data_IF_194867920021
#
_entry.id   IF_194867920021
#
_cell.length_a   1.000
_cell.length_b   1.000
_cell.length_c   1.000
_cell.angle_alpha   90.00
_cell.angle_beta   90.00
_cell.angle_gamma   90.00
#
_symmetry.space_group_name_H-M   'P 1'
#
loop_
_entity.id
_entity.type
_entity.pdbx_description
1 polymer ?
#
# COMPACT_ATOMS: atom_id res chain seq x y z
N UNK A 1 -4.49 -23.21 -34.45
CA UNK A 1 -3.74 -23.49 -33.37
C UNK A 1 -2.91 -22.42 -32.36
N UNK A 2 -3.41 -21.60 -31.50
CA UNK A 2 -2.85 -20.70 -30.73
C UNK A 2 -1.72 -21.43 -29.75
N UNK A 3 -0.47 -21.13 -29.46
CA UNK A 3 0.40 -21.44 -28.89
C UNK A 3 -0.53 -21.57 -26.96
N UNK A 4 -0.72 -22.03 -26.06
CA UNK A 4 -1.02 -21.77 -24.90
C UNK A 4 -0.14 -20.94 -24.18
N UNK A 5 -1.19 -19.68 -23.42
CA UNK A 5 -0.55 -19.03 -22.49
C UNK A 5 0.45 -19.06 -21.72
N UNK A 6 1.86 -18.60 -21.93
CA UNK A 6 3.13 -18.98 -21.01
C UNK A 6 2.28 -18.15 -19.81
N UNK A 7 3.52 -18.79 -19.06
CA UNK A 7 3.30 -17.85 -17.13
C UNK A 7 3.42 -16.65 -16.99
N UNK A 8 3.82 -16.08 -17.80
CA UNK A 8 4.12 -14.62 -18.02
C UNK A 8 3.01 -14.01 -18.51
N UNK A 9 1.90 -14.68 -19.51
CA UNK A 9 0.59 -13.95 -19.92
C UNK A 9 -0.14 -14.40 -19.00
N UNK A 10 -0.04 -15.47 -18.63
CA UNK A 10 -1.20 -16.04 -17.01
C UNK A 10 -1.31 -14.42 -16.14
N UNK A 11 0.23 -14.77 -15.10
CA UNK A 11 0.66 -13.88 -14.40
C UNK A 11 0.04 -11.52 -14.88
N UNK A 12 0.28 -11.93 -15.92
CA UNK A 12 -0.25 -10.38 -16.42
C UNK A 12 -1.69 -9.71 -16.58
N UNK A 13 -2.25 -10.94 -17.03
CA UNK A 13 -3.94 -11.51 -17.66
C UNK A 13 -4.15 -10.84 -15.87
N UNK A 14 -3.53 -11.86 -14.72
CA UNK A 14 -4.56 -11.97 -13.81
C UNK A 14 -4.56 -10.31 -13.29
N UNK A 15 -2.92 -10.28 -13.18
CA UNK A 15 -2.68 -8.77 -12.51
C UNK A 15 -3.23 -7.29 -12.87
N UNK A 16 -3.42 -7.05 -14.41
CA UNK A 16 -3.54 -6.66 -15.15
C UNK A 16 -5.12 -6.80 -15.32
N UNK A 17 -5.26 -8.23 -15.61
CA UNK A 17 -7.37 -8.38 -15.65
C UNK A 17 -7.78 -7.91 -14.15
N UNK A 18 -7.18 -7.72 -12.78
CA UNK A 18 -7.83 -7.44 -11.62
C UNK A 18 -7.58 -6.09 -10.94
N UNK A 19 -6.39 -5.13 -11.78
CA UNK A 19 -6.30 -4.12 -11.88
C UNK A 19 -7.22 -2.87 -12.77
N UNK A 20 -7.46 -3.44 -13.70
CA UNK A 20 -8.45 -2.62 -14.88
C UNK A 20 -10.13 -3.45 -14.10
N UNK A 21 -10.43 -4.52 -13.07
CA UNK A 21 -11.52 -5.15 -12.92
C UNK A 21 -12.78 -3.75 -12.30
N UNK A 22 -13.75 -3.40 -13.56
CA UNK A 22 -14.34 -2.18 -13.23
C UNK A 22 -15.81 -2.82 -13.33
N UNK A 23 -16.89 -2.17 -12.72
CA UNK A 23 -18.05 -2.80 -12.65
C UNK A 23 -19.05 -1.22 -12.92
N UNK A 24 -19.32 -1.46 -14.23
CA UNK A 24 -20.67 -0.32 -14.70
C UNK A 24 -22.05 -0.68 -13.77
N UNK A 25 -22.41 0.73 -13.44
CA UNK A 25 -23.76 1.08 -12.53
C UNK A 25 -24.44 1.43 -13.82
N UNK A 26 -25.59 1.08 -14.46
CA UNK A 26 -26.08 1.32 -15.91
C UNK A 26 -27.36 2.43 -14.97
N UNK A 27 -27.59 2.55 -13.99
CA UNK A 27 -28.46 3.74 -13.39
C UNK A 27 -27.32 5.27 -13.16
N UNK A 28 -26.22 5.23 -12.99
CA UNK A 28 -25.49 6.29 -12.62
C UNK A 28 -24.57 6.42 -14.30
N UNK A 29 -24.34 5.84 -14.90
CA UNK A 29 -23.71 6.00 -16.32
C UNK A 29 -22.03 5.55 -15.62
N UNK A 30 -21.80 5.09 -14.34
CA UNK A 30 -20.52 5.00 -13.88
C UNK A 30 -20.03 4.04 -13.97
N UNK A 31 -18.44 3.96 -14.10
CA UNK A 31 -17.99 3.16 -13.87
C UNK A 31 -17.07 2.69 -12.58
N UNK A 32 -16.84 1.87 -11.84
CA UNK A 32 -16.77 1.93 -10.42
C UNK A 32 -15.23 0.97 -10.60
N UNK A 33 -13.85 1.75 -10.15
CA UNK A 33 -13.10 0.45 -10.31
C UNK A 33 -12.87 -0.19 -9.25
N UNK A 34 -13.23 -1.37 -9.22
CA UNK A 34 -13.33 -2.28 -7.54
C UNK A 34 -12.36 -2.08 -7.14
N UNK A 35 -10.76 -2.24 -7.37
CA UNK A 35 -9.62 -2.21 -6.58
C UNK A 35 -9.40 -0.87 -5.94
N UNK A 36 -10.08 0.34 -6.70
CA UNK A 36 -9.78 1.31 -5.48
C UNK A 36 -10.67 1.81 -4.86
N UNK A 37 -11.67 0.87 -4.87
CA UNK A 37 -13.15 0.71 -3.82
C UNK A 37 -12.60 0.06 -2.39
N UNK A 38 -12.21 -0.83 -2.72
CA UNK A 38 -11.11 -1.96 -2.29
C UNK A 38 -10.77 -1.18 -1.26
N UNK A 39 -9.17 -0.88 -1.80
CA UNK A 39 -8.10 -0.03 -1.43
C UNK A 39 -8.34 1.26 -0.36
N UNK A 40 -10.37 2.44 -0.83
CA UNK A 40 -10.19 3.17 -0.23
C UNK A 40 -11.03 2.57 1.12
N UNK A 41 -11.74 1.27 1.17
CA UNK A 41 -12.41 1.08 2.34
C UNK A 41 -11.45 0.66 3.19
N UNK A 42 -10.23 -0.22 2.75
CA UNK A 42 -9.44 -0.60 3.67
C UNK A 42 -8.42 0.42 4.27
N UNK A 43 -8.19 1.62 3.82
CA UNK A 43 -7.62 2.88 4.44
C UNK A 43 -8.44 3.56 5.27
N UNK A 44 -9.73 3.35 5.25
CA UNK A 44 -10.32 4.12 5.83
C UNK A 44 -10.89 3.73 7.19
N UNK A 45 -11.11 1.60 6.90
CA UNK A 45 -11.52 0.97 7.90
C UNK A 45 -9.30 0.86 9.14
N UNK A 46 -8.59 0.92 8.55
CA UNK A 46 -7.04 0.95 8.74
C UNK A 46 -7.19 2.14 9.94
N UNK A 47 -7.46 3.36 9.27
CA UNK A 47 -7.15 4.67 10.07
C UNK A 47 -8.33 4.71 11.49
N UNK A 48 -9.74 4.41 11.03
CA UNK A 48 -10.52 4.04 12.23
C UNK A 48 -10.35 3.29 13.54
N UNK A 49 -9.55 1.84 12.77
CA UNK A 49 -9.48 0.45 13.49
C UNK A 49 -8.35 1.16 14.80
N UNK A 50 -7.19 1.90 13.95
CA UNK A 50 -5.78 2.25 14.75
C UNK A 50 -6.91 3.64 16.07
N UNK A 51 -7.85 4.44 15.22
CA UNK A 51 -7.92 5.01 16.53
C UNK A 51 -8.69 4.61 17.73
N UNK A 52 -9.31 3.71 17.50
CA UNK A 52 -10.47 2.57 18.41
C UNK A 52 -11.25 3.77 18.45
N UNK A 53 -11.33 3.86 20.07
CA UNK A 53 -12.36 4.74 21.06
C UNK A 53 -11.52 6.12 20.69
N UNK A 54 -10.51 6.46 20.45
CA UNK A 54 -9.94 7.72 20.33
C UNK A 54 -10.74 8.39 18.78
N UNK A 55 -11.17 7.60 18.34
CA UNK A 55 -12.04 8.38 16.90
C UNK A 55 -13.08 9.21 17.76
N UNK A 56 -13.71 9.30 18.15
CA UNK A 56 -14.47 10.79 19.00
C UNK A 56 -13.66 11.79 19.35
N UNK A 57 -12.47 12.15 19.20
CA UNK A 57 -11.56 13.09 19.65
C UNK A 57 -11.14 13.45 18.20
N UNK A 58 -10.95 13.43 17.18
CA UNK A 58 -10.48 13.49 15.74
C UNK A 58 -11.57 14.32 15.60
N UNK A 59 -11.26 15.49 14.72
CA UNK A 59 -11.93 15.89 14.26
C UNK A 59 -12.27 15.73 12.81
N UNK A 60 -13.97 16.14 11.94
CA UNK A 60 -14.12 15.02 10.42
C UNK A 60 -12.77 15.58 9.85
N UNK A 61 -12.82 17.10 9.69
CA UNK A 61 -12.20 16.99 8.95
C UNK A 61 -10.36 16.51 8.67
N UNK A 62 -9.79 16.73 10.37
CA UNK A 62 -8.82 15.88 10.53
C UNK A 62 -8.68 14.72 10.17
N UNK A 63 -9.71 13.91 10.19
CA UNK A 63 -9.82 12.49 10.16
C UNK A 63 -9.56 12.26 8.23
N UNK A 64 -10.33 12.96 7.77
CA UNK A 64 -10.26 12.73 6.04
C UNK A 64 -9.05 13.22 5.43
N UNK A 65 -8.37 14.11 6.04
CA UNK A 65 -7.08 14.87 5.75
C UNK A 65 -6.28 13.32 5.69
N UNK A 66 -6.24 13.09 7.09
CA UNK A 66 -5.23 12.26 7.52
C UNK A 66 -5.56 10.31 6.51
N UNK A 67 -6.63 10.32 5.99
CA UNK A 67 -7.08 9.13 5.21
C UNK A 67 -6.46 9.15 4.16
N UNK A 68 -6.64 10.81 3.32
CA UNK A 68 -6.51 11.11 1.70
C UNK A 68 -4.70 11.02 2.12
N UNK A 69 -3.69 11.33 2.94
CA UNK A 69 -2.18 10.87 3.26
C UNK A 69 -2.30 9.76 3.62
N UNK A 70 -2.28 8.77 3.98
CA UNK A 70 -2.49 7.33 4.22
C UNK A 70 -2.76 6.66 2.65
N UNK A 71 -3.74 7.06 2.38
CA UNK A 71 -4.11 6.75 0.72
C UNK A 71 -2.66 7.11 -0.55
N UNK A 72 -2.83 8.16 -0.55
CA UNK A 72 -1.38 9.23 -1.51
C UNK A 72 -0.19 9.33 -1.15
N UNK A 73 0.39 9.39 0.39
CA UNK A 73 1.23 9.79 0.59
C UNK A 73 2.79 9.22 0.41
N UNK A 74 2.64 7.83 -0.32
CA UNK A 74 3.50 7.22 -0.93
C UNK A 74 4.03 8.46 -2.24
N UNK A 75 2.97 8.27 -3.55
CA UNK A 75 2.67 9.41 -4.67
C UNK A 75 3.28 10.30 -4.37
N UNK A 76 2.23 11.33 -2.89
CA UNK A 76 2.85 12.46 -3.27
C UNK A 76 3.92 13.03 -3.17
N UNK A 77 5.16 11.77 -1.72
CA UNK A 77 6.40 12.32 -1.99
C UNK A 77 7.11 11.97 -2.69
N UNK A 78 7.10 10.88 -3.76
CA UNK A 78 8.00 11.19 -4.75
C UNK A 78 7.53 12.17 -5.96
N UNK A 79 6.27 12.48 -6.28
CA UNK A 79 6.18 13.55 -6.68
C UNK A 79 7.07 14.84 -5.62
N UNK A 80 6.93 15.10 -4.72
CA UNK A 80 7.74 16.52 -4.45
C UNK A 80 9.54 16.11 -4.74
N UNK A 81 9.92 14.77 -4.43
CA UNK A 81 10.97 14.87 -4.15
C UNK A 81 11.62 14.95 -6.20
N UNK A 82 10.82 14.39 -6.83
CA UNK A 82 10.97 15.07 -7.88
C UNK A 82 10.73 16.26 -8.92
N UNK A 83 10.08 17.02 -7.69
CA UNK A 83 10.07 18.54 -8.02
C UNK A 83 8.80 18.66 -9.16
N UNK A 84 7.99 17.33 -9.15
CA UNK A 84 6.81 17.53 -10.05
C UNK A 84 5.37 17.81 -9.16
N UNK A 85 4.60 18.34 -9.86
CA UNK A 85 3.13 18.52 -9.36
C UNK A 85 2.36 16.96 -8.91
N UNK A 86 1.29 17.59 -7.69
CA UNK A 86 0.93 16.29 -7.19
C UNK A 86 0.02 15.53 -7.98
N UNK A 87 0.11 14.97 -8.63
CA UNK A 87 -1.23 14.49 -9.69
C UNK A 87 -2.55 13.69 -9.30
N UNK A 88 -2.13 13.25 -8.44
CA UNK A 88 -3.19 12.09 -8.06
C UNK A 88 -4.38 13.67 -6.72
N UNK A 89 -3.92 13.94 -6.61
CA UNK A 89 -4.54 15.31 -6.34
C UNK A 89 -5.90 15.95 -7.62
N UNK A 90 -5.41 15.95 -9.01
CA UNK A 90 -6.36 16.06 -9.60
C UNK A 90 -7.30 15.37 -10.32
N UNK A 91 -7.37 13.86 -9.87
CA UNK A 91 -7.51 13.07 -10.08
C UNK A 91 -9.46 12.83 -9.26
N UNK A 92 -10.64 13.52 -9.96
CA UNK A 92 -12.03 13.33 -9.29
C UNK A 92 -12.58 12.04 -8.56
N UNK A 93 -12.18 11.34 -9.60
CA UNK A 93 -12.14 9.71 -9.47
C UNK A 93 -11.84 9.31 -8.12
N UNK A 94 -10.34 9.85 -7.77
CA UNK A 94 -10.05 9.42 -6.60
C UNK A 94 -10.46 10.19 -5.06
N UNK A 95 -11.17 11.43 -5.58
CA UNK A 95 -11.86 12.48 -4.92
C UNK A 95 -13.17 11.53 -4.76
N UNK A 96 -13.50 11.51 -5.61
CA UNK A 96 -15.27 10.71 -5.46
C UNK A 96 -15.00 9.51 -4.86
N UNK A 97 -14.11 8.47 -4.90
CA UNK A 97 -14.25 7.03 -4.14
C UNK A 97 -13.85 7.48 -2.88
N UNK A 98 -12.53 7.96 -2.14
CA UNK A 98 -11.98 8.43 -1.13
C UNK A 98 -13.07 9.24 -0.25
N UNK A 99 -13.72 10.24 -0.83
CA UNK A 99 -14.40 11.14 0.27
C UNK A 99 -15.61 10.33 0.75
N UNK A 100 -16.22 9.57 -0.70
CA UNK A 100 -17.36 8.60 -0.58
C UNK A 100 -17.27 7.66 0.73
N UNK A 101 -16.29 6.69 0.46
CA UNK A 101 -16.16 6.00 1.27
C UNK A 101 -15.77 6.41 2.72
N UNK A 102 -14.83 7.63 2.99
CA UNK A 102 -15.10 7.99 4.41
C UNK A 102 -15.77 8.61 4.68
N UNK A 103 -17.11 9.45 4.35
CA UNK A 103 -17.98 9.84 4.35
C UNK A 103 -19.55 8.85 5.06
N UNK A 104 -19.27 7.46 4.35
CA UNK A 104 -19.88 6.18 4.71
C UNK A 104 -19.63 5.99 5.77
N UNK A 105 -18.14 5.64 6.04
CA UNK A 105 -17.70 4.84 7.61
C UNK A 105 -17.84 6.14 8.71
N UNK A 106 -17.55 7.00 8.48
CA UNK A 106 -17.32 8.16 9.87
C UNK A 106 -18.22 8.90 9.91
N UNK A 107 -19.50 8.94 9.24
CA UNK A 107 -20.70 9.58 9.34
C UNK A 107 -22.11 8.66 9.52
N UNK A 108 -21.66 7.44 9.54
CA UNK A 108 -22.75 6.26 9.67
C UNK A 108 -21.99 5.06 10.66
N UNK A 109 -22.34 4.72 12.33
CA UNK A 109 -21.77 3.62 12.67
C UNK A 109 -22.09 2.65 12.09
N UNK A 110 -22.98 2.44 11.65
CA UNK A 110 -23.03 1.14 11.33
C UNK A 110 -22.77 0.65 9.82
N UNK A 111 -21.93 1.45 9.00
CA UNK A 111 -21.41 1.39 8.02
C UNK A 111 -20.23 0.67 8.67
N UNK A 112 -19.58 1.20 9.27
CA UNK A 112 -18.37 0.80 9.84
C UNK A 112 -18.46 -0.96 11.00
N UNK A 113 -19.93 -0.97 11.90
CA UNK A 113 -19.58 -2.05 12.14
C UNK A 113 -19.90 -3.58 10.83
N UNK A 114 -20.75 -2.93 9.51
CA UNK A 114 -20.45 -3.81 8.86
C UNK A 114 -19.28 -4.57 8.19
N UNK A 115 -18.43 -3.34 8.12
CA UNK A 115 -17.03 -3.25 7.50
C UNK A 115 -16.51 -3.93 8.42
N UNK A 116 -16.39 -3.61 9.46
CA UNK A 116 -15.98 -4.72 10.64
C UNK A 116 -15.84 -5.88 10.88
N UNK A 117 -17.12 -6.44 10.91
CA UNK A 117 -17.62 -7.43 10.62
C UNK A 117 -16.64 -8.22 9.67
N UNK A 118 -16.97 -7.93 8.69
CA UNK A 118 -16.41 -8.24 7.21
C UNK A 118 -14.90 -8.59 7.34
N UNK A 119 -14.30 -7.67 7.86
CA UNK A 119 -12.62 -7.90 8.07
C UNK A 119 -12.20 -8.64 9.16
N UNK A 120 -13.23 -8.98 9.97
CA UNK A 120 -13.17 -10.44 11.07
C UNK A 120 -12.93 -12.01 10.22
N UNK A 121 -13.38 -11.81 8.59
CA UNK A 121 -13.37 -12.93 7.68
C UNK A 121 -11.93 -13.11 7.44
N UNK A 122 -11.22 -13.99 7.79
CA UNK A 122 -9.82 -14.04 7.12
C UNK A 122 -9.55 -13.82 5.54
N UNK A 123 -10.46 -14.30 4.80
CA UNK A 123 -10.36 -14.69 3.35
C UNK A 123 -10.97 -12.87 3.20
N UNK A 124 -11.65 -12.22 3.64
CA UNK A 124 -12.11 -10.59 3.31
C UNK A 124 -10.60 -9.84 3.70
N UNK A 125 -9.90 -9.91 4.27
CA UNK A 125 -8.84 -9.58 5.04
C UNK A 125 -8.08 -9.66 3.86
N UNK A 126 -7.64 -11.04 3.41
CA UNK A 126 -6.88 -11.11 2.46
C UNK A 126 -7.25 -10.74 0.94
N UNK A 127 -8.24 -10.64 0.63
CA UNK A 127 -9.38 -9.68 -0.68
C UNK A 127 -8.43 -8.47 -0.54
N UNK A 128 -8.86 -7.83 0.28
CA UNK A 128 -8.33 -6.11 0.80
C UNK A 128 -6.77 -5.97 0.83
N UNK A 129 -6.38 -6.68 1.40
CA UNK A 129 -4.56 -6.73 1.44
C UNK A 129 -3.99 -6.89 -0.49
N UNK A 130 -4.95 -8.16 -0.59
CA UNK A 130 -4.22 -8.11 -2.30
C UNK A 130 -4.96 -7.05 -3.04
N UNK A 131 -5.26 -6.36 -3.29
CA UNK A 131 -5.90 -4.70 -3.75
C UNK A 131 -4.56 -4.04 -3.26
N UNK A 132 -4.91 -3.65 -2.50
CA UNK A 132 -3.65 -2.78 -1.64
C UNK A 132 -2.03 -2.97 -2.50
N UNK A 133 -2.07 -4.81 -2.12
CA UNK A 133 -0.56 -4.90 -2.50
C UNK A 133 -0.50 -4.52 -4.29
N UNK A 134 -1.75 -5.56 -4.92
CA UNK A 134 -1.58 -4.55 -6.65
C UNK A 134 -1.40 -3.22 -6.88
N UNK A 135 -2.51 -2.39 -6.35
CA UNK A 135 -2.08 -0.99 -6.66
C UNK A 135 -0.97 -0.35 -6.19
N UNK A 136 -0.27 -0.72 -4.70
CA UNK A 136 0.62 -0.04 -4.58
C UNK A 136 2.22 -0.60 -4.95
N UNK A 137 1.75 -1.85 -5.33
CA UNK A 137 2.62 -2.20 -6.78
C UNK A 137 3.06 -1.26 -8.01
N UNK A 138 2.00 -1.13 -8.05
CA UNK A 138 1.99 -0.31 -9.69
C UNK A 138 2.15 1.11 -9.22
N UNK A 139 1.33 1.70 -8.68
CA UNK A 139 2.25 2.70 -7.82
C UNK A 139 2.99 2.88 -8.17
N UNK A 140 4.27 2.23 -7.14
CA UNK A 140 5.84 1.83 -7.05
C UNK A 140 6.47 1.99 -8.53
N UNK A 141 5.99 1.23 -8.94
CA UNK A 141 6.85 0.75 -10.43
C UNK A 141 6.22 2.34 -11.04
N UNK A 142 4.75 2.27 -11.37
CA UNK A 142 4.54 3.26 -12.83
C UNK A 142 5.01 4.96 -12.25
N UNK A 143 4.58 5.05 -11.08
CA UNK A 143 4.68 6.67 -10.58
C UNK A 143 5.93 6.72 -10.01
N UNK A 144 6.53 5.61 -9.28
CA UNK A 144 8.21 5.62 -8.40
C UNK A 144 9.18 5.68 -9.62
N UNK A 145 9.52 4.31 -9.76
CA UNK A 145 10.54 4.02 -10.92
C UNK A 145 10.92 4.89 -12.81
N UNK A 146 9.23 4.68 -12.72
CA UNK A 146 9.32 5.02 -14.63
C UNK A 146 8.69 6.16 -14.54
N UNK A 147 8.37 6.88 -13.48
CA UNK A 147 8.25 8.19 -13.23
C UNK A 147 9.59 8.94 -13.25
N UNK A 148 10.64 8.30 -12.66
CA UNK A 148 12.06 9.17 -12.35
C UNK A 148 12.87 8.84 -14.08
N UNK A 149 12.24 7.59 -14.71
CA UNK A 149 12.68 7.90 -16.27
C UNK A 149 11.86 9.04 -17.46
N UNK A 150 10.85 9.13 -17.04
CA UNK A 150 9.40 9.73 -17.89
C UNK A 150 10.26 11.26 -17.38
N UNK A 151 10.56 11.58 -16.24
CA UNK A 151 10.69 13.29 -16.10
C UNK A 151 12.23 13.23 -16.87
N UNK A 152 12.13 14.55 -18.07
CA UNK A 152 13.08 15.19 -18.90
C UNK A 152 14.17 15.90 -18.25
N UNK A 153 13.82 16.19 -16.96
CA UNK A 153 15.28 16.71 -16.42
C UNK A 153 15.86 15.23 -15.22
N UNK A 154 15.22 14.29 -15.41
CA UNK A 154 16.17 13.27 -14.79
C UNK A 154 16.46 11.84 -15.71
N UNK A 155 17.42 12.03 -15.56
CA UNK A 155 18.33 10.68 -16.78
C UNK A 155 17.42 9.75 -16.56
N UNK A 156 17.15 8.55 -17.51
CA UNK A 156 16.75 7.11 -17.62
C UNK A 156 17.62 6.58 -17.16
N UNK A 157 19.11 7.04 -16.72
CA UNK A 157 19.73 6.54 -16.30
C UNK A 157 20.22 6.31 -14.85
N UNK A 158 19.02 7.23 -13.96
CA UNK A 158 19.57 7.41 -12.53
C UNK A 158 19.00 5.90 -11.91
N UNK A 159 19.80 4.94 -11.61
CA UNK A 159 18.91 4.18 -11.08
C UNK A 159 18.91 4.25 -9.53
N UNK A 160 19.48 4.62 -8.85
CA UNK A 160 19.59 5.40 -7.09
C UNK A 160 17.92 5.67 -7.14
N UNK A 161 17.93 6.69 -7.95
CA UNK A 161 16.94 7.66 -8.15
C UNK A 161 15.55 6.59 -8.43
N UNK A 162 15.29 5.79 -9.09
CA UNK A 162 14.38 4.89 -9.49
C UNK A 162 14.13 4.09 -8.19
N UNK A 163 15.23 3.22 -7.76
CA UNK A 163 14.83 2.09 -6.44
C UNK A 163 14.38 3.35 -5.44
N UNK A 164 14.79 4.60 -4.99
CA UNK A 164 14.75 5.45 -4.23
C UNK A 164 13.22 5.92 -4.24
N UNK A 165 12.63 6.71 -5.39
CA UNK A 165 11.57 6.43 -6.02
C UNK A 165 10.67 5.65 -5.50
N UNK A 166 10.65 4.15 -6.09
CA UNK A 166 10.09 3.21 -6.12
C UNK A 166 9.88 2.48 -4.58
N UNK A 167 10.85 2.87 -3.82
CA UNK A 167 10.78 2.68 -1.67
C UNK A 167 9.79 3.54 -1.35
N UNK A 168 10.02 4.86 -1.87
CA UNK A 168 8.87 5.45 -1.28
C UNK A 168 7.68 5.64 -2.16
N UNK A 169 7.09 5.26 -3.03
CA UNK A 169 6.11 5.34 -3.55
C UNK A 169 5.45 4.34 -2.93
N UNK A 170 5.88 2.97 -2.35
CA UNK A 170 5.13 1.92 -1.41
C UNK A 170 4.82 2.06 0.24
N UNK A 171 6.18 3.04 0.60
CA UNK A 171 5.90 2.69 1.81
C UNK A 171 5.89 4.37 2.49
N UNK A 172 5.86 5.26 1.48
CA UNK A 172 5.87 6.66 2.08
C UNK A 172 4.80 7.34 2.78
N UNK A 173 3.12 6.51 2.42
CA UNK A 173 2.38 6.99 3.07
C UNK A 173 2.44 6.91 5.17
N UNK A 174 3.33 5.41 5.11
CA UNK A 174 3.66 5.09 7.03
C UNK A 174 4.93 6.35 7.12
N UNK A 175 5.44 6.96 6.22
CA UNK A 175 6.57 8.41 6.97
C UNK A 175 5.63 9.16 7.02
N UNK A 176 4.67 9.80 6.51
CA UNK A 176 4.00 10.50 6.63
C UNK A 176 2.91 10.62 7.97
N UNK A 177 2.37 9.17 8.08
CA UNK A 177 1.80 9.26 9.32
C UNK A 177 2.45 8.97 10.53
N UNK A 178 3.64 8.45 10.42
CA UNK A 178 4.82 8.65 11.55
C UNK A 178 4.94 10.01 11.98
N UNK A 179 5.80 10.49 10.75
CA UNK A 179 6.08 12.00 10.99
C UNK A 179 4.85 12.90 11.62
N UNK A 180 3.73 12.92 11.44
CA UNK A 180 2.78 13.87 12.09
C UNK A 180 1.87 13.14 12.57
N UNK A 181 2.44 11.99 13.22
CA UNK A 181 1.19 11.45 13.76
C UNK A 181 -0.23 11.69 14.06
N UNK A 182 -0.51 10.83 12.45
CA UNK A 182 -1.65 11.49 12.04
C UNK A 182 -3.03 10.49 12.36
N UNK A 183 -2.40 9.14 13.02
CA UNK A 183 -3.17 8.24 13.88
C UNK A 183 -2.91 8.59 15.29
N UNK A 184 -3.07 9.82 15.93
CA UNK A 184 -3.48 10.04 16.80
C UNK A 184 -4.78 11.61 16.86
N UNK A 185 -5.46 11.79 17.73
CA UNK A 185 -6.12 12.94 18.09
C UNK A 185 -5.37 14.21 17.94
N UNK A 186 -4.07 14.35 18.83
CA UNK A 186 -3.45 15.34 19.02
C UNK A 186 -2.01 15.01 17.75
N UNK A 187 -2.12 15.78 16.38
CA UNK A 187 -1.07 15.79 15.83
C UNK A 187 0.04 16.64 16.31
N UNK A 188 1.61 15.76 16.23
CA UNK A 188 2.82 16.14 16.32
C UNK A 188 3.96 16.03 15.81
N UNK A 189 5.08 16.99 15.45
CA UNK A 189 5.89 16.46 14.16
C UNK A 189 6.85 15.56 15.33
N UNK A 190 7.40 14.39 14.56
CA UNK A 190 8.31 13.44 15.05
C UNK A 190 8.61 12.67 14.21
N UNK A 191 10.24 12.43 14.84
CA UNK A 191 11.44 11.42 13.76
C UNK A 191 10.15 10.37 13.19
N UNK A 192 10.48 10.02 12.05
CA UNK A 192 9.59 8.81 11.61
C UNK A 192 10.17 7.58 11.95
N UNK A 193 9.58 6.49 12.35
CA UNK A 193 10.11 5.30 12.75
C UNK A 193 11.02 4.32 11.59
N UNK A 194 10.52 4.57 10.66
CA UNK A 194 11.28 4.11 9.43
C UNK A 194 12.37 4.44 9.56
N UNK A 195 12.96 5.66 10.08
CA UNK A 195 14.26 6.19 9.88
C UNK A 195 14.95 5.54 11.09
N UNK A 196 14.68 4.80 12.02
CA UNK A 196 15.35 4.35 13.16
C UNK A 196 15.17 2.76 12.76
N UNK A 197 14.48 2.56 12.53
CA UNK A 197 14.40 0.87 11.77
C UNK A 197 13.29 0.74 10.64
N UNK A 198 14.24 -0.14 9.86
CA UNK A 198 13.36 -0.33 8.07
C UNK A 198 12.45 -1.48 8.54
N UNK A 199 11.38 -0.94 8.26
CA UNK A 199 10.10 -1.50 8.28
C UNK A 199 9.55 -2.83 7.49
N UNK A 200 8.92 -4.08 7.62
CA UNK A 200 8.75 -5.21 6.47
C UNK A 200 8.64 -3.96 5.76
N UNK A 201 7.41 -3.29 5.11
CA UNK A 201 6.92 -2.22 3.97
C UNK A 201 8.21 -1.67 2.97
N UNK A 202 9.07 -0.90 4.18
CA UNK A 202 10.19 -0.38 3.41
C UNK A 202 11.22 -1.95 2.82
N UNK A 203 11.14 -2.51 3.66
CA UNK A 203 11.86 -3.57 3.01
C UNK A 203 11.86 -4.59 1.76
N UNK A 204 10.40 -4.79 2.04
CA UNK A 204 9.82 -5.39 0.56
C UNK A 204 9.19 -4.69 -0.77
N UNK A 205 9.31 -2.89 -0.06
CA UNK A 205 9.08 -1.89 -1.29
C UNK A 205 10.59 -1.80 -1.92
N UNK A 206 11.71 -1.69 -0.97
CA UNK A 206 12.91 -1.40 -1.49
C UNK A 206 13.50 -2.64 -2.85
N UNK A 207 13.06 -4.13 -1.85
CA UNK A 207 13.30 -5.43 -2.81
C UNK A 207 12.77 -5.40 -4.22
N UNK A 208 11.33 -5.16 -4.13
CA UNK A 208 10.78 -5.14 -5.59
C UNK A 208 11.06 -3.67 -6.25
N UNK A 209 11.20 -2.82 -5.89
CA UNK A 209 11.91 -1.90 -7.12
C UNK A 209 13.23 -2.38 -7.30
N UNK A 210 14.04 -2.80 -6.16
CA UNK A 210 15.37 -3.50 -7.13
C UNK A 210 15.09 -4.40 -8.07
N UNK A 211 14.25 -5.55 -7.74
CA UNK A 211 14.27 -6.59 -8.45
C UNK A 211 13.66 -5.89 -9.56
N UNK A 212 12.23 -4.96 -9.90
CA UNK A 212 11.69 -3.99 -11.37
C UNK A 212 13.05 -3.58 -12.06
N UNK A 213 14.03 -2.57 -11.50
CA UNK A 213 14.83 -1.79 -12.37
C UNK A 213 16.25 -3.04 -12.52
N UNK A 214 16.50 -4.25 -12.04
CA UNK A 214 17.62 -4.93 -12.28
C UNK A 214 16.59 -5.92 -13.74
N UNK A 215 15.46 -5.90 -13.73
CA UNK A 215 14.63 -7.21 -14.32
C UNK A 215 14.29 -6.03 -16.13
N UNK A 216 14.56 -4.86 -15.68
CA UNK A 216 14.17 -3.90 -17.36
C UNK A 216 15.49 -3.37 -17.66
N UNK A 217 16.56 -3.52 -17.08
CA UNK A 217 17.75 -2.49 -17.66
C UNK A 217 18.21 -3.53 -18.06
N UNK A 218 18.91 -3.17 -19.53
CA UNK A 218 19.69 -4.48 -20.34
C UNK A 218 20.97 -4.57 -19.84
N UNK A 219 21.96 -3.20 -19.62
CA UNK A 219 23.21 -3.40 -19.15
C UNK A 219 22.94 -4.84 -17.53
N UNK A 220 22.38 -4.88 -16.86
CA UNK A 220 22.02 -5.96 -15.73
C UNK A 220 21.66 -7.31 -16.12
N UNK A 221 20.46 -7.05 -17.30
CA UNK A 221 20.21 -8.23 -18.02
C UNK A 221 21.80 -9.25 -18.58
N UNK A 222 22.68 -8.53 -19.61
CA UNK A 222 23.56 -8.70 -20.09
C UNK A 222 24.95 -9.33 -18.75
N UNK A 223 24.51 -8.49 -17.97
CA UNK A 223 25.98 -8.49 -16.76
C UNK A 223 25.72 -9.93 -16.25
N UNK A 224 24.84 -10.20 -16.01
CA UNK A 224 24.13 -11.77 -15.23
C UNK A 224 23.58 -12.51 -16.41
N UNK A 225 23.81 -12.45 -17.68
CA UNK A 225 23.41 -13.23 -18.56
C UNK A 225 21.82 -13.78 -18.28
N UNK A 226 21.11 -13.24 -17.96
CA UNK A 226 19.57 -13.30 -17.95
C UNK A 226 18.87 -13.20 -18.62
N UNK A 227 17.51 -13.52 -19.35
CA UNK A 227 16.47 -12.76 -20.74
C UNK A 227 16.37 -11.60 -19.96
N UNK A 228 15.84 -10.58 -20.93
CA UNK A 228 15.87 -9.23 -20.68
C UNK A 228 13.77 -9.55 -20.46
N UNK A 229 13.44 -9.01 -19.24
CA UNK A 229 12.15 -9.28 -19.35
C UNK A 229 10.97 -7.96 -19.56
N UNK A 230 9.92 -8.11 -20.31
CA UNK A 230 9.28 -6.78 -20.83
C UNK A 230 8.99 -6.22 -19.63
N UNK A 231 8.86 -5.00 -19.82
CA UNK A 231 8.21 -3.89 -18.71
C UNK A 231 6.93 -4.26 -17.86
N UNK A 232 5.70 -5.08 -19.00
CA UNK A 232 4.87 -5.06 -18.78
C UNK A 232 5.20 -6.49 -17.45
N UNK A 233 5.88 -7.08 -18.16
CA UNK A 233 6.02 -8.64 -17.73
C UNK A 233 6.39 -8.76 -16.63
N UNK A 234 7.61 -7.43 -16.06
CA UNK A 234 8.24 -7.14 -14.81
C UNK A 234 7.44 -6.11 -13.51
N UNK A 235 6.42 -5.66 -14.26
CA UNK A 235 5.23 -5.07 -13.42
C UNK A 235 4.51 -5.72 -12.78
N UNK A 236 4.25 -7.38 -13.57
CA UNK A 236 3.07 -7.95 -12.77
C UNK A 236 3.71 -9.06 -11.89
N UNK A 237 4.99 -9.10 -12.18
CA UNK A 237 5.71 -9.69 -11.20
C UNK A 237 6.08 -9.18 -10.02
N UNK A 238 6.41 -7.85 -10.14
CA UNK A 238 6.80 -6.80 -9.19
C UNK A 238 5.44 -6.98 -8.04
N UNK A 239 4.44 -6.71 -8.55
CA UNK A 239 2.81 -7.12 -7.70
C UNK A 239 3.02 -8.44 -7.23
N UNK A 240 3.21 -9.32 -7.61
CA UNK A 240 3.28 -10.53 -7.30
C UNK A 240 4.46 -10.66 -5.88
N UNK A 241 5.32 -10.56 -6.47
CA UNK A 241 6.65 -10.10 -5.11
C UNK A 241 6.30 -9.23 -4.04
N UNK A 242 5.52 -8.41 -4.65
CA UNK A 242 5.15 -7.04 -2.88
C UNK A 242 3.91 -8.29 -2.41
N UNK A 243 3.01 -8.70 -2.98
CA UNK A 243 1.71 -8.91 -2.11
C UNK A 243 2.19 -10.33 -1.00
N UNK A 244 3.18 -11.24 -2.02
CA UNK A 244 3.97 -11.90 -1.15
C UNK A 244 4.39 -11.92 0.11
N UNK A 245 5.49 -10.57 -0.58
CA UNK A 245 6.06 -9.90 0.86
C UNK A 245 5.27 -9.42 1.92
N UNK A 246 4.32 -8.70 1.60
CA UNK A 246 3.32 -8.00 2.47
C UNK A 246 2.81 -9.10 3.33
N UNK A 247 2.18 -10.09 2.56
CA UNK A 247 1.28 -10.79 3.48
C UNK A 247 2.32 -12.00 4.36
N UNK A 248 3.71 -11.90 3.88
CA UNK A 248 4.50 -12.51 4.80
C UNK A 248 5.04 -11.83 6.04
N UNK A 249 5.31 -10.46 5.81
CA UNK A 249 4.66 -9.30 6.98
C UNK A 249 4.04 -9.26 7.73
N UNK A 250 2.42 -9.41 7.17
CA UNK A 250 1.19 -9.34 8.27
C UNK A 250 1.48 -10.63 9.09
N UNK A 251 1.71 -11.95 8.38
CA UNK A 251 1.77 -12.93 9.39
C UNK A 251 2.76 -12.97 10.44
N UNK A 252 4.15 -12.35 9.83
CA UNK A 252 5.32 -12.01 10.77
C UNK A 252 5.06 -11.58 11.92
N UNK A 253 4.52 -10.28 11.51
CA UNK A 253 3.85 -9.86 12.95
C UNK A 253 2.79 -9.85 13.41
N UNK A 254 1.87 -10.68 13.53
CA UNK A 254 0.80 -11.72 13.54
C UNK A 254 1.51 -12.43 15.00
N UNK A 255 2.71 -13.06 14.46
CA UNK A 255 3.02 -14.23 15.12
C UNK A 255 4.03 -13.83 16.51
N UNK A 256 4.50 -12.24 16.02
CA UNK A 256 5.55 -11.45 17.00
C UNK A 256 4.85 -11.21 17.99
N UNK A 257 3.08 -10.23 18.41
CA UNK A 257 2.33 -10.17 18.85
C UNK A 257 1.85 -11.23 19.59
N UNK A 258 1.72 -12.37 18.89
CA UNK A 258 0.98 -13.81 19.85
C UNK A 258 2.37 -13.88 20.69
N UNK A 259 3.35 -13.88 20.23
CA UNK A 259 4.55 -14.42 20.99
C UNK A 259 4.89 -13.52 22.51
N UNK A 260 4.45 -12.29 22.52
CA UNK A 260 4.73 -11.25 23.30
C UNK A 260 3.58 -12.00 24.42
N UNK A 261 2.28 -11.73 23.78
CA UNK A 261 0.83 -11.72 24.45
C UNK A 261 1.24 -13.33 25.53
N UNK A 262 1.88 -14.58 24.92
CA UNK A 262 2.25 -15.31 25.74
C UNK A 262 3.80 -15.08 26.82
N UNK A 263 4.33 -14.00 26.29
CA UNK A 263 4.96 -13.97 27.27
C UNK A 263 4.39 -13.23 28.54
N UNK A 264 4.20 -12.34 28.44
CA UNK A 264 3.35 -11.63 29.02
C UNK A 264 2.10 -12.24 30.37
N UNK A 265 2.04 -13.36 29.63
CA UNK A 265 0.86 -14.32 30.43
C UNK A 265 1.57 -14.70 31.91
N UNK A 266 2.61 -15.87 30.98
CA UNK A 266 3.78 -16.41 31.35
C UNK A 266 4.63 -15.59 32.46
N UNK A 267 5.11 -14.62 32.34
CA UNK A 267 5.05 -13.44 33.42
C UNK A 267 4.04 -13.77 34.96
N UNK A 268 2.87 -12.96 34.51
CA UNK A 268 2.01 -13.02 35.40
C UNK A 268 1.49 -13.78 35.97
N UNK A 269 1.64 -15.41 35.54
CA UNK A 269 1.73 -16.49 36.36
C UNK A 269 2.58 -16.82 37.10
N UNK A 270 3.59 -15.92 36.92
CA UNK A 270 4.81 -16.59 37.62
C UNK A 270 5.20 -15.54 38.57
N UNK A 271 4.60 -14.24 38.93
CA UNK A 271 3.93 -13.87 39.68
C UNK A 271 3.29 -13.62 40.61
N UNK A 272 2.35 -14.21 40.36
CA UNK A 272 1.27 -14.80 41.04
C UNK A 272 1.48 -16.26 42.14
N UNK A 273 2.48 -17.02 41.23
CA UNK A 273 3.27 -17.74 41.64
C UNK A 273 3.99 -17.53 43.15
N UNK A 274 4.84 -16.83 42.88
CA UNK A 274 5.72 -16.10 44.39
C UNK A 274 5.05 -15.45 45.48
N UNK A 275 3.39 -15.11 45.10
CA UNK A 275 2.96 -14.06 46.19
C UNK A 275 2.30 -15.30 47.25
N UNK A 276 2.15 -16.23 46.61
CA UNK A 276 1.50 -17.62 47.45
C UNK A 276 2.71 -18.61 48.41
#
# INVERSE_FOLDING_TARGET
MEAPPTLNDQVVQLVFGLANLKVDIPIVNFSLPVLDVLFAILINYSYRSALGVSHNQVGWYQGLLATLVMATGGGCTVAVLRGEPIGILKSNEFWGIHCTTYLAMFSNPYVYQVVDFLFSIPVVEHVFTLSDSILRALAMIQVGVEGVSANPALGADKFVAKVLCGTLAGCGGGLWIDAFRLNQPNWSFSTPRLLHVASVDMKVSFLTSLFYVFATTPAFCEYLSLPIIKPIEAQAWSAVFLTAGLVYGSYSNKWVKQSKAIEEINEKMAEDKKSE
#
